data_IF_494741738221
#
_entry.id   IF_494741738221
#
_cell.length_a   1.000
_cell.length_b   1.000
_cell.length_c   1.000
_cell.angle_alpha   90.00
_cell.angle_beta   90.00
_cell.angle_gamma   90.00
#
_symmetry.space_group_name_H-M   'P 1'
#
loop_
_entity.id
_entity.type
_entity.pdbx_description
1 polymer ?
#
# COMPACT_ATOMS: atom_id res chain seq x y z
N UNK A 1 2.85 -23.51 22.22
CA UNK A 1 3.90 -22.03 22.00
C UNK A 1 2.58 -21.02 21.16
N UNK A 2 2.84 -19.65 21.79
CA UNK A 2 2.17 -18.83 20.74
C UNK A 2 3.22 -18.15 19.26
N UNK A 3 2.29 -18.97 18.13
CA UNK A 3 3.11 -18.33 17.05
C UNK A 3 3.63 -16.71 16.69
N UNK A 4 4.90 -16.34 17.13
CA UNK A 4 4.84 -14.99 16.42
C UNK A 4 5.21 -14.88 15.28
N UNK A 5 4.64 -13.70 14.71
CA UNK A 5 4.63 -12.96 13.49
C UNK A 5 5.81 -12.46 13.29
N UNK A 6 6.95 -11.43 14.03
CA UNK A 6 7.80 -11.19 14.03
C UNK A 6 8.45 -12.18 13.46
N UNK A 7 9.05 -12.27 12.08
CA UNK A 7 10.42 -13.31 11.26
C UNK A 7 9.40 -14.68 11.35
N UNK A 8 8.04 -14.35 11.08
CA UNK A 8 7.89 -15.68 10.85
C UNK A 8 7.91 -15.78 9.15
N UNK A 9 7.92 -15.19 8.62
CA UNK A 9 7.78 -15.06 7.07
C UNK A 9 8.24 -13.80 6.35
N UNK A 10 8.80 -14.20 4.81
CA UNK A 10 9.83 -12.72 4.37
C UNK A 10 9.42 -12.69 2.97
N UNK A 11 9.54 -11.58 2.11
CA UNK A 11 9.40 -11.60 1.09
C UNK A 11 10.48 -12.14 0.68
N UNK A 12 10.42 -12.92 -0.65
CA UNK A 12 11.43 -13.69 -1.22
C UNK A 12 11.82 -13.14 -3.00
N UNK A 13 10.63 -12.78 -3.71
CA UNK A 13 10.34 -12.62 -4.79
C UNK A 13 9.48 -11.33 -4.87
N UNK A 14 9.43 -10.61 -6.05
CA UNK A 14 9.13 -8.98 -6.20
C UNK A 14 8.66 -8.93 -7.76
N UNK A 15 7.46 -8.99 -8.43
CA UNK A 15 7.78 -8.23 -9.17
C UNK A 15 6.45 -7.00 -9.93
N UNK A 16 6.59 -6.52 -10.41
CA UNK A 16 5.48 -4.96 -10.71
C UNK A 16 5.84 -5.05 -12.10
N UNK A 17 4.44 -5.03 -12.95
CA UNK A 17 4.48 -4.51 -14.31
C UNK A 17 2.91 -3.65 -14.61
N UNK A 18 3.33 -2.31 -14.66
CA UNK A 18 1.86 -1.58 -14.76
C UNK A 18 2.50 -0.67 -16.17
N UNK A 19 1.34 -0.06 -16.94
CA UNK A 19 0.74 0.92 -17.78
C UNK A 19 -0.23 1.99 -17.65
N UNK A 20 -0.02 2.61 -18.77
CA UNK A 20 -1.13 3.71 -18.63
C UNK A 20 -2.32 2.93 -18.55
N UNK A 21 -3.33 3.86 -17.86
CA UNK A 21 -4.66 3.05 -18.29
C UNK A 21 -5.24 3.22 -19.41
N UNK A 22 -6.25 2.00 -20.02
CA UNK A 22 -6.59 1.16 -20.64
C UNK A 22 -5.44 0.88 -22.05
N UNK A 23 -4.02 1.04 -21.60
CA UNK A 23 -2.92 0.37 -22.87
C UNK A 23 -2.08 -1.28 -21.94
N UNK A 24 -2.79 -1.87 -21.33
CA UNK A 24 -2.41 -3.31 -20.76
C UNK A 24 -2.39 -3.87 -22.44
N UNK A 25 -0.96 -4.44 -22.70
CA UNK A 25 -1.57 -5.65 -23.88
C UNK A 25 -2.45 -6.65 -23.73
N UNK A 26 -1.95 -7.37 -22.23
CA UNK A 26 -3.01 -8.24 -22.05
C UNK A 26 -4.04 -7.85 -20.89
N UNK A 27 -4.67 -9.23 -20.83
CA UNK A 27 -5.98 -8.91 -20.08
C UNK A 27 -5.44 -9.84 -18.61
N UNK A 28 -6.29 -9.23 -17.14
CA UNK A 28 -6.04 -9.09 -15.82
C UNK A 28 -5.28 -10.67 -15.71
N UNK A 29 -5.87 -11.69 -16.18
CA UNK A 29 -5.73 -13.13 -15.55
C UNK A 29 -3.76 -13.60 -16.17
N UNK A 30 -3.78 -12.93 -17.61
CA UNK A 30 -2.71 -13.18 -17.91
C UNK A 30 -1.31 -12.40 -17.64
N UNK A 31 -1.73 -11.26 -17.43
CA UNK A 31 -0.61 -10.14 -16.25
C UNK A 31 -0.54 -10.95 -15.02
N UNK A 32 -1.16 -11.33 -14.74
CA UNK A 32 -1.48 -11.69 -13.06
C UNK A 32 -0.06 -13.07 -13.12
N UNK A 33 -0.41 -13.97 -14.25
CA UNK A 33 0.49 -15.22 -14.78
C UNK A 33 1.90 -14.48 -14.45
N UNK A 34 2.07 -13.89 -15.67
CA UNK A 34 3.27 -13.00 -16.33
C UNK A 34 4.26 -12.26 -14.65
N UNK A 35 3.39 -11.60 -14.52
CA UNK A 35 4.18 -11.14 -12.60
C UNK A 35 4.21 -12.40 -11.64
N UNK A 36 3.51 -13.55 -11.52
CA UNK A 36 3.48 -14.24 -10.64
C UNK A 36 5.02 -15.40 -11.34
N UNK A 37 5.12 -15.69 -12.53
CA UNK A 37 6.71 -15.94 -13.13
C UNK A 37 7.57 -15.08 -13.07
N UNK A 38 7.44 -13.77 -13.20
CA UNK A 38 8.59 -12.76 -12.81
C UNK A 38 8.99 -12.64 -11.29
N UNK A 39 8.12 -13.00 -10.54
CA UNK A 39 8.35 -12.72 -8.95
C UNK A 39 9.06 -14.12 -8.26
N UNK A 40 8.62 -15.19 -8.92
CA UNK A 40 9.12 -16.63 -9.10
C UNK A 40 10.48 -16.52 -9.22
N UNK A 41 10.85 -16.02 -10.01
CA UNK A 41 12.03 -16.09 -10.82
C UNK A 41 12.80 -15.02 -10.42
N UNK A 42 12.73 -14.14 -9.95
CA UNK A 42 13.27 -12.83 -8.55
C UNK A 42 13.54 -13.68 -6.97
N UNK A 43 13.12 -14.89 -6.79
CA UNK A 43 12.97 -15.63 -5.48
C UNK A 43 13.97 -16.71 -6.24
N UNK A 44 14.36 -17.00 -7.00
CA UNK A 44 14.47 -17.93 -7.55
C UNK A 44 14.03 -19.46 -7.22
N UNK A 45 12.59 -19.54 -7.04
CA UNK A 45 11.04 -20.88 -7.11
C UNK A 45 10.55 -21.12 -7.94
N UNK A 46 10.52 -22.39 -8.29
CA UNK A 46 10.08 -23.18 -8.88
C UNK A 46 8.29 -22.50 -9.20
N UNK A 47 7.46 -22.26 -9.96
CA UNK A 47 5.96 -21.69 -10.16
C UNK A 47 5.39 -22.82 -9.31
N UNK A 48 5.87 -24.17 -9.88
CA UNK A 48 5.65 -25.22 -9.41
C UNK A 48 5.44 -25.51 -8.16
N UNK A 49 6.29 -24.92 -6.85
CA UNK A 49 6.46 -24.86 -5.59
C UNK A 49 5.04 -23.84 -5.01
N UNK A 50 4.60 -23.20 -5.97
CA UNK A 50 3.39 -22.31 -5.38
C UNK A 50 2.50 -23.19 -4.35
N UNK A 51 2.15 -23.33 -3.40
CA UNK A 51 0.86 -24.04 -2.77
C UNK A 51 -0.05 -22.80 -1.80
N UNK A 52 0.24 -21.75 -2.25
CA UNK A 52 -0.43 -20.42 -1.47
C UNK A 52 -1.00 -19.11 -2.72
N UNK A 53 -2.10 -18.68 -2.61
CA UNK A 53 -2.61 -17.76 -3.39
C UNK A 53 -3.44 -16.88 -2.38
N UNK A 54 -3.14 -15.53 -2.74
CA UNK A 54 -3.69 -14.35 -1.42
C UNK A 54 -4.13 -13.36 -2.63
N UNK A 55 -5.23 -12.78 -2.43
CA UNK A 55 -5.78 -11.09 -3.27
C UNK A 55 -6.36 -10.29 -2.06
N UNK A 56 -6.79 -9.25 -2.92
CA UNK A 56 -7.52 -8.34 -1.90
C UNK A 56 -8.67 -7.39 -3.21
N UNK A 57 -9.32 -6.59 -2.60
CA UNK A 57 -9.80 -5.82 -3.54
C UNK A 57 -10.93 -6.24 -4.86
N UNK A 58 -11.13 -7.73 -4.46
CA UNK A 58 -12.13 -8.28 -5.22
C UNK A 58 -10.86 -9.22 -6.35
N UNK A 59 -11.98 -9.54 -7.89
CA UNK A 59 -11.32 -9.85 -8.87
C UNK A 59 -11.51 -11.28 -9.02
N UNK A 60 -11.22 -11.89 -10.45
CA UNK A 60 -12.07 -13.47 -10.64
C UNK A 60 -10.89 -14.40 -10.89
N UNK A 61 -9.08 -13.96 -10.21
CA UNK A 61 -8.02 -14.95 -11.01
C UNK A 61 -8.14 -15.19 -8.95
N UNK A 62 -8.96 -16.32 -8.54
CA UNK A 62 -8.63 -17.50 -7.76
C UNK A 62 -7.53 -18.53 -6.99
N UNK A 63 -7.18 -18.87 -6.63
CA UNK A 63 -6.15 -19.98 -6.15
C UNK A 63 -6.32 -21.30 -7.30
N UNK A 64 -7.29 -21.75 -7.20
CA UNK A 64 -7.56 -22.86 -8.52
C UNK A 64 -7.58 -22.37 -9.33
N UNK A 65 -7.95 -21.13 -10.09
CA UNK A 65 -7.44 -20.30 -11.25
C UNK A 65 -6.40 -20.76 -11.81
N UNK A 66 -5.33 -19.53 -11.03
CA UNK A 66 -4.20 -19.54 -11.02
C UNK A 66 -3.24 -20.55 -10.85
N UNK A 67 -3.57 -21.84 -10.08
CA UNK A 67 -3.00 -22.81 -9.63
C UNK A 67 -3.18 -23.61 -10.92
N UNK A 68 -4.16 -24.07 -11.88
CA UNK A 68 -4.52 -24.59 -12.88
C UNK A 68 -3.78 -24.07 -14.11
N UNK A 69 -3.39 -22.63 -14.13
CA UNK A 69 -2.41 -21.90 -15.29
C UNK A 69 -0.88 -22.14 -15.07
N UNK A 70 -0.87 -22.18 -13.79
CA UNK A 70 0.68 -21.83 -13.40
C UNK A 70 1.58 -23.78 -13.50
N UNK A 71 0.40 -24.96 -13.28
CA UNK A 71 0.69 -25.73 -13.51
C UNK A 71 1.23 -26.44 -12.36
N UNK A 72 0.95 -26.12 -11.04
CA UNK A 72 1.12 -25.99 -9.51
C UNK A 72 1.51 -27.73 -9.07
N UNK A 73 1.87 -27.91 -8.68
CA UNK A 73 2.00 -29.37 -8.28
C UNK A 73 0.76 -30.10 -6.97
N UNK A 74 1.04 -29.04 -5.54
CA UNK A 74 -0.40 -29.10 -5.16
C UNK A 74 -1.23 -27.62 -5.16
N UNK A 75 -2.33 -27.15 -4.66
CA UNK A 75 -2.99 -25.95 -3.91
C UNK A 75 -3.88 -26.13 -2.47
N UNK A 76 -2.80 -25.69 -1.76
CA UNK A 76 -2.98 -26.18 -0.06
C UNK A 76 -3.59 -25.06 -0.14
N UNK A 77 -3.88 -23.85 -0.18
CA UNK A 77 -3.70 -22.52 0.20
C UNK A 77 -4.68 -21.70 -0.37
N UNK A 78 -5.76 -20.79 -0.44
CA UNK A 78 -6.50 -19.87 -1.64
C UNK A 78 -7.26 -19.25 -0.78
N UNK A 79 -7.11 -17.55 -0.46
CA UNK A 79 -7.58 -16.42 0.07
C UNK A 79 -8.06 -15.21 -0.57
N UNK A 80 -8.86 -14.74 -0.03
CA UNK A 80 -9.62 -13.27 -0.70
C UNK A 80 -9.83 -12.58 0.73
N UNK A 81 -8.72 -11.50 0.88
CA UNK A 81 -9.40 -10.26 1.79
C UNK A 81 -10.07 -9.43 1.83
N UNK A 82 -11.19 -9.23 2.29
CA UNK A 82 -12.31 -8.83 2.45
C UNK A 82 -11.51 -7.22 3.25
N UNK A 83 -12.67 -6.16 2.67
CA UNK A 83 -12.31 -4.84 3.36
C UNK A 83 -12.44 -3.23 1.88
N UNK A 84 -12.28 -3.92 1.38
CA UNK A 84 -12.52 -3.14 0.31
C UNK A 84 -11.36 -1.82 -0.49
N UNK A 85 -11.40 -2.30 -1.53
CA UNK A 85 -10.07 -1.06 -2.17
C UNK A 85 -9.09 -1.63 -1.98
N UNK A 86 -7.65 -0.43 -1.49
CA UNK A 86 -6.28 -1.05 -0.91
C UNK A 86 -6.48 -0.83 0.32
N UNK A 87 -6.94 -0.77 1.40
CA UNK A 87 -7.54 -0.80 2.89
C UNK A 87 -6.66 -2.58 3.28
N UNK A 88 -7.40 -3.24 2.71
CA UNK A 88 -6.73 -4.84 3.13
C UNK A 88 -5.42 -4.97 1.94
N UNK A 89 -4.93 -4.47 1.53
CA UNK A 89 -3.19 -4.56 0.85
C UNK A 89 -2.46 -5.69 1.59
N UNK A 90 -2.01 -4.63 2.85
CA UNK A 90 -1.19 -5.18 3.99
C UNK A 90 -1.71 -6.39 4.63
N UNK A 91 -3.20 -6.22 4.42
CA UNK A 91 -3.90 -7.87 4.90
C UNK A 91 -3.56 -8.85 4.21
N UNK A 92 -3.66 -8.47 3.17
CA UNK A 92 -3.29 -10.07 1.91
C UNK A 92 -1.38 -10.31 2.70
N UNK A 93 -0.74 -9.34 2.75
CA UNK A 93 0.07 -9.83 3.12
C UNK A 93 0.62 -10.76 4.50
N UNK A 94 -0.53 -9.72 5.31
CA UNK A 94 -0.45 -11.01 6.60
C UNK A 94 -0.67 -12.19 6.83
N UNK A 95 -2.04 -11.94 5.45
CA UNK A 95 -2.89 -13.55 5.52
C UNK A 95 -1.84 -14.61 5.27
N UNK A 96 -0.73 -14.17 4.19
CA UNK A 96 0.47 -14.74 3.80
C UNK A 96 1.25 -15.10 4.44
N UNK A 97 1.68 -14.47 5.59
CA UNK A 97 2.66 -14.92 6.22
C UNK A 97 1.99 -15.91 7.67
N UNK A 98 0.67 -15.64 7.85
CA UNK A 98 -0.25 -16.14 8.51
C UNK A 98 -0.27 -18.10 8.40
N UNK A 99 -1.14 -18.06 6.96
CA UNK A 99 -0.66 -19.55 6.27
C UNK A 99 0.79 -19.98 6.70
N UNK A 100 1.44 -19.27 6.14
CA UNK A 100 2.98 -20.04 6.28
C UNK A 100 3.35 -19.91 8.06
N UNK A 101 3.40 -19.17 8.56
CA UNK A 101 3.68 -19.56 10.02
C UNK A 101 2.93 -20.68 11.03
N UNK A 102 1.84 -20.94 10.71
CA UNK A 102 0.68 -21.61 10.77
C UNK A 102 0.79 -23.40 10.22
N UNK A 103 1.35 -23.32 8.98
CA UNK A 103 1.88 -24.57 7.77
C UNK A 103 0.74 -25.11 7.16
N UNK A 104 0.00 -23.82 7.13
CA UNK A 104 -1.09 -24.36 5.80
C UNK A 104 -0.50 -24.27 4.30
N UNK A 105 0.48 -23.10 4.08
CA UNK A 105 1.43 -23.29 2.91
C UNK A 105 2.46 -23.21 3.05
N UNK A 106 3.46 -22.93 2.43
CA UNK A 106 5.10 -23.10 2.02
C UNK A 106 5.53 -21.82 0.92
N UNK A 107 4.49 -21.78 0.28
CA UNK A 107 5.40 -20.61 -0.98
C UNK A 107 3.85 -20.18 -1.11
N UNK A 108 3.45 -18.54 -0.40
CA UNK A 108 2.31 -18.00 -0.90
C UNK A 108 2.61 -16.78 -1.92
N UNK A 109 2.14 -17.04 -2.56
CA UNK A 109 1.83 -15.37 -3.66
C UNK A 109 0.95 -14.01 -3.29
N UNK A 110 1.21 -13.53 -3.08
CA UNK A 110 0.62 -11.92 -2.49
C UNK A 110 0.37 -11.47 -4.08
N UNK A 111 -0.83 -11.26 -4.78
CA UNK A 111 -0.76 -11.05 -5.94
C UNK A 111 -2.74 -9.54 -5.97
N UNK A 112 -1.72 -8.99 -6.85
CA UNK A 112 -3.20 -8.38 -7.39
C UNK A 112 -2.76 -8.02 -9.02
N UNK A 113 -3.80 -7.81 -10.28
CA UNK A 113 -4.22 -7.06 -11.31
C UNK A 113 -5.07 -5.95 -11.66
N UNK A 114 -4.88 -5.66 -12.42
CA UNK A 114 -5.98 -4.42 -13.12
C UNK A 114 -6.07 -4.02 -14.65
N UNK A 115 -7.09 -4.66 -15.27
CA UNK A 115 -7.13 -4.39 -16.83
C UNK A 115 -8.61 -3.13 -16.46
N UNK A 116 -8.26 -2.08 -17.37
CA UNK A 116 -9.92 -1.60 -17.93
C UNK A 116 -10.34 -2.35 -18.93
N UNK A 117 -9.74 -3.21 -19.76
CA UNK A 117 -10.33 -3.88 -20.68
C UNK A 117 -11.03 -5.12 -20.26
N UNK A 118 -10.72 -5.24 -19.29
CA UNK A 118 -11.79 -6.43 -18.89
C UNK A 118 -12.90 -5.89 -17.43
N UNK A 119 -12.61 -4.50 -16.78
CA UNK A 119 -13.07 -4.17 -15.95
C UNK A 119 -13.95 -2.83 -15.75
N UNK A 120 -13.57 -2.11 -17.00
CA UNK A 120 -13.99 -0.82 -16.81
C UNK A 120 -13.58 0.28 -16.66
N UNK A 121 -13.85 1.65 -16.41
CA UNK A 121 -13.43 2.44 -15.62
C UNK A 121 -14.11 2.49 -14.42
N UNK A 122 -13.60 2.59 -13.35
CA UNK A 122 -13.98 2.29 -11.97
C UNK A 122 -14.42 0.90 -11.58
N UNK A 123 -14.10 0.21 -11.90
CA UNK A 123 -14.15 -1.29 -12.05
C UNK A 123 -14.36 -1.84 -10.71
N UNK A 124 -13.96 -1.30 -10.19
CA UNK A 124 -13.65 -2.23 -8.33
C UNK A 124 -13.94 -1.28 -7.34
N UNK A 125 -14.42 0.17 -8.13
CA UNK A 125 -14.70 1.55 -7.58
C UNK A 125 -16.13 1.34 -7.22
N UNK A 126 -16.79 1.06 -7.93
CA UNK A 126 -18.35 1.19 -8.13
C UNK A 126 -19.30 -0.18 -7.28
N UNK A 127 -18.83 -0.63 -6.53
CA UNK A 127 -19.17 -1.37 -5.71
C UNK A 127 -19.54 -0.89 -4.44
N UNK A 128 -18.63 0.16 -3.93
CA UNK A 128 -18.32 0.71 -2.44
C UNK A 128 -19.61 1.84 -2.27
N UNK A 129 -20.47 2.75 -3.16
CA UNK A 129 -21.15 3.51 -2.41
C UNK A 129 -22.39 3.09 -2.11
N UNK A 130 -22.77 3.14 -1.19
CA UNK A 130 -24.41 3.21 -0.18
C UNK A 130 -25.25 4.01 -1.08
N UNK A 131 -26.41 3.61 -0.85
CA UNK A 131 -27.70 4.53 -1.62
C UNK A 131 -27.86 5.69 -0.77
N UNK A 132 -27.27 6.05 0.52
CA UNK A 132 -27.06 7.33 1.17
C UNK A 132 -26.14 7.93 0.31
N UNK A 133 -25.22 7.32 0.07
CA UNK A 133 -24.13 8.33 -0.99
C UNK A 133 -24.89 9.23 -1.62
N UNK A 134 -25.02 8.08 -2.77
CA UNK A 134 -25.72 8.17 -3.91
C UNK A 134 -26.78 9.13 -4.07
N UNK A 135 -27.99 9.30 -3.12
CA UNK A 135 -28.77 10.03 -3.33
C UNK A 135 -28.30 11.43 -2.70
N UNK A 136 -27.16 11.70 -2.22
CA UNK A 136 -26.64 13.25 -2.27
C UNK A 136 -25.75 13.53 -3.36
N UNK A 137 -25.65 12.58 -4.76
CA UNK A 137 -24.86 12.52 -5.67
C UNK A 137 -23.25 12.52 -5.36
N UNK A 138 -23.03 12.08 -3.88
CA UNK A 138 -21.59 11.22 -3.47
C UNK A 138 -21.60 10.31 -4.60
N UNK A 139 -20.38 10.23 -5.43
CA UNK A 139 -20.26 8.47 -6.00
C UNK A 139 -18.85 8.76 -6.50
N UNK A 140 -17.98 9.14 -5.97
CA UNK A 140 -16.28 8.54 -6.31
C UNK A 140 -15.78 8.98 -5.05
N UNK A 141 -14.55 8.47 -5.23
CA UNK A 141 -14.11 8.21 -3.71
C UNK A 141 -13.43 9.64 -3.62
N UNK A 142 -12.87 10.56 -4.67
CA UNK A 142 -12.45 12.02 -4.20
C UNK A 142 -13.48 12.36 -3.47
N UNK A 143 -15.13 12.63 -3.65
CA UNK A 143 -15.89 12.80 -2.46
C UNK A 143 -15.78 12.84 -1.30
N UNK A 144 -15.93 11.73 -1.32
CA UNK A 144 -15.56 10.68 0.14
C UNK A 144 -14.48 11.57 0.90
N UNK A 145 -13.28 11.32 0.53
CA UNK A 145 -12.03 11.25 1.07
C UNK A 145 -11.99 12.82 1.27
N UNK A 146 -12.67 13.70 0.20
CA UNK A 146 -12.31 15.16 0.40
C UNK A 146 -12.87 15.45 1.37
N UNK A 147 -14.09 15.00 2.34
CA UNK A 147 -15.29 15.76 3.23
C UNK A 147 -14.06 15.40 4.34
N UNK A 148 -13.30 14.47 4.26
CA UNK A 148 -12.84 13.97 6.07
C UNK A 148 -11.41 14.62 5.51
N UNK A 149 -10.77 14.80 4.88
CA UNK A 149 -9.79 16.02 4.33
C UNK A 149 -9.91 17.68 4.92
N UNK A 150 -11.33 17.76 4.22
CA UNK A 150 -11.39 18.99 4.58
C UNK A 150 -11.44 19.07 5.99
N UNK A 151 -12.41 18.61 6.95
CA UNK A 151 -12.16 18.46 8.16
C UNK A 151 -10.80 18.16 8.55
N UNK A 152 -10.09 17.61 8.61
CA UNK A 152 -8.28 17.66 8.70
C UNK A 152 -8.23 19.21 8.55
N UNK A 153 -8.26 20.12 7.44
CA UNK A 153 -7.54 20.97 7.29
C UNK A 153 -8.48 21.98 8.25
N UNK A 154 -9.52 22.37 8.25
CA UNK A 154 -10.21 22.84 9.19
C UNK A 154 -10.37 22.98 10.22
N UNK A 155 -10.85 21.98 10.88
CA UNK A 155 -11.05 21.55 12.09
C UNK A 155 -9.74 21.43 13.30
N UNK A 156 -9.31 20.78 12.43
CA UNK A 156 -7.75 20.27 12.86
C UNK A 156 -6.16 20.81 12.94
N UNK A 157 -6.29 21.64 11.82
CA UNK A 157 -5.67 22.92 11.79
C UNK A 157 -4.62 22.33 10.68
N UNK A 158 -4.23 21.62 10.07
CA UNK A 158 -3.22 20.96 9.29
C UNK A 158 -3.32 21.72 8.05
N UNK A 159 -1.69 21.78 7.62
CA UNK A 159 -1.71 23.32 6.23
C UNK A 159 -2.01 22.06 5.51
N UNK A 160 -2.61 22.87 4.08
CA UNK A 160 -2.76 22.53 2.78
C UNK A 160 -1.19 22.11 2.16
N UNK A 161 0.43 23.21 2.47
CA UNK A 161 1.52 23.23 2.25
C UNK A 161 1.65 21.46 2.43
N UNK A 162 1.56 20.27 3.64
CA UNK A 162 1.67 19.20 3.93
C UNK A 162 1.39 18.31 2.87
N UNK A 163 -0.13 18.52 2.73
CA UNK A 163 -0.40 17.79 1.60
C UNK A 163 0.58 18.12 0.33
N UNK A 164 0.65 19.33 -0.19
CA UNK A 164 1.49 19.47 -1.35
C UNK A 164 3.00 18.58 -1.06
N UNK A 165 3.47 19.28 -0.13
CA UNK A 165 4.83 18.41 0.22
C UNK A 165 5.08 17.08 -0.19
N UNK A 166 4.03 16.34 0.29
CA UNK A 166 3.88 14.63 -0.48
C UNK A 166 3.40 14.42 -1.17
N UNK A 167 2.72 15.05 -2.30
CA UNK A 167 2.60 15.59 -3.51
C UNK A 167 4.07 15.40 -4.49
N UNK A 168 4.82 16.95 -3.91
CA UNK A 168 6.07 17.13 -5.17
C UNK A 168 7.00 16.41 -4.72
N UNK A 169 7.22 15.55 -3.81
CA UNK A 169 8.12 14.60 -3.31
C UNK A 169 8.07 13.31 -4.20
N UNK A 170 6.50 13.31 -4.00
CA UNK A 170 6.04 11.90 -4.91
C UNK A 170 6.74 11.78 -6.84
N UNK A 171 6.57 13.13 -7.24
CA UNK A 171 6.46 13.59 -8.27
C UNK A 171 8.40 13.62 -8.45
N UNK A 172 9.36 14.38 -7.56
CA UNK A 172 10.55 14.02 -7.71
C UNK A 172 11.09 12.68 -7.48
N UNK A 173 10.72 11.88 -6.58
CA UNK A 173 11.16 10.43 -6.77
C UNK A 173 10.93 9.72 -8.22
N UNK A 174 10.00 10.40 -8.67
CA UNK A 174 9.11 9.60 -10.33
C UNK A 174 10.19 10.07 -11.10
N UNK A 175 10.79 11.15 -10.98
CA UNK A 175 11.87 11.66 -11.88
C UNK A 175 13.50 10.24 -12.08
N UNK A 176 13.53 9.47 -10.94
CA UNK A 176 14.74 8.94 -11.24
C UNK A 176 14.06 7.23 -11.12
N UNK A 177 13.04 7.61 -11.40
CA UNK A 177 12.53 5.88 -11.91
C UNK A 177 11.62 6.12 -13.30
N UNK A 178 12.77 5.37 -13.68
CA UNK A 178 12.16 4.84 -15.60
C UNK A 178 11.22 4.29 -15.60
N UNK A 179 10.43 3.36 -14.91
CA UNK A 179 8.95 2.74 -14.92
C UNK A 179 8.09 3.16 -14.72
N UNK A 180 7.80 4.55 -13.93
CA UNK A 180 6.86 5.77 -13.29
C UNK A 180 6.12 5.86 -14.59
N UNK A 181 4.88 6.94 -14.24
CA UNK A 181 4.01 7.26 -15.48
C UNK A 181 4.31 8.81 -15.40
N UNK A 182 4.87 9.41 -14.32
CA UNK A 182 5.76 10.67 -14.17
C UNK A 182 6.55 10.47 -14.60
N UNK A 183 7.75 9.85 -15.16
CA UNK A 183 9.21 10.34 -15.06
C UNK A 183 9.10 11.13 -16.81
N UNK A 184 9.94 12.11 -16.57
CA UNK A 184 10.19 12.96 -17.17
C UNK A 184 8.55 14.12 -17.44
N UNK A 185 8.45 13.80 -16.33
CA UNK A 185 7.01 15.02 -16.30
C UNK A 185 7.29 15.62 -14.71
N UNK A 186 7.86 16.71 -14.33
CA UNK A 186 8.52 16.93 -13.01
C UNK A 186 7.24 17.84 -12.98
N UNK A 187 6.92 17.97 -11.87
CA UNK A 187 5.67 19.19 -10.94
C UNK A 187 6.27 19.86 -9.87
N UNK A 188 6.12 21.12 -10.01
CA UNK A 188 6.44 22.53 -9.15
C UNK A 188 5.65 23.06 -8.27
N UNK A 189 5.80 23.40 -7.61
CA UNK A 189 4.86 24.19 -6.22
C UNK A 189 3.23 24.84 -7.12
N UNK A 190 3.43 25.54 -8.29
CA UNK A 190 3.02 26.62 -9.10
C UNK A 190 2.22 25.79 -9.87
N UNK A 191 2.32 24.98 -10.87
CA UNK A 191 1.60 24.27 -11.57
C UNK A 191 0.87 22.95 -10.64
N UNK A 192 1.29 22.96 -9.44
CA UNK A 192 0.45 22.04 -8.36
C UNK A 192 -0.75 23.12 -8.14
N UNK A 193 -0.39 24.08 -7.47
CA UNK A 193 -1.40 25.15 -7.13
C UNK A 193 -2.54 25.68 -8.12
N UNK A 194 -2.39 25.82 -9.61
CA UNK A 194 -2.94 26.39 -10.91
C UNK A 194 -3.78 25.20 -11.27
N UNK A 195 -3.33 23.58 -10.25
CA UNK A 195 -3.88 22.48 -11.66
C UNK A 195 -5.90 22.30 -11.15
N UNK A 196 -6.53 21.86 -11.96
CA UNK A 196 -7.77 22.04 -11.98
C UNK A 196 -8.46 21.72 -10.17
N UNK A 197 -9.44 21.86 -9.66
CA UNK A 197 -9.87 21.20 -8.65
C UNK A 197 -11.03 19.95 -9.03
N UNK A 198 -11.01 19.12 -8.43
CA UNK A 198 -11.58 17.71 -8.90
C UNK A 198 -12.75 17.31 -7.59
N UNK A 199 -12.20 17.59 -6.61
CA UNK A 199 -13.24 17.44 -5.12
C UNK A 199 -12.82 18.60 -4.31
N UNK A 200 -13.04 19.47 -3.51
CA UNK A 200 -12.15 20.33 -2.50
C UNK A 200 -12.26 19.44 -1.61
N UNK A 201 -11.15 19.35 -0.99
CA UNK A 201 -10.06 20.41 -1.31
C UNK A 201 -8.72 19.99 -2.24
N UNK A 202 -9.26 19.11 -3.01
CA UNK A 202 -8.25 17.85 -3.89
C UNK A 202 -8.36 18.57 -5.13
N UNK A 203 -6.68 19.12 -5.79
CA UNK A 203 -6.51 19.31 -6.95
C UNK A 203 -6.14 17.97 -7.66
N UNK A 204 -5.84 18.46 -9.29
CA UNK A 204 -5.55 17.39 -10.04
C UNK A 204 -4.22 16.10 -9.22
N UNK A 205 -3.62 16.95 -8.63
CA UNK A 205 -2.30 15.95 -8.63
C UNK A 205 -1.99 15.57 -7.17
N UNK A 206 -3.42 15.63 -6.44
CA UNK A 206 -3.82 14.74 -5.17
C UNK A 206 -4.58 13.83 -5.34
N UNK A 207 -4.95 13.48 -6.67
CA UNK A 207 -5.36 12.41 -7.05
C UNK A 207 -4.46 11.35 -7.85
N UNK A 208 -4.51 10.27 -7.63
CA UNK A 208 -3.77 8.99 -8.28
C UNK A 208 -4.00 8.93 -9.35
N UNK A 209 -3.38 8.34 -10.42
CA UNK A 209 -3.49 8.01 -11.36
C UNK A 209 -4.10 6.49 -12.05
N UNK A 210 -5.31 6.35 -12.50
CA UNK A 210 -5.59 5.25 -12.59
C UNK A 210 -4.54 4.76 -14.04
N UNK A 211 -4.41 3.03 -13.30
CA UNK A 211 -3.15 2.17 -14.38
C UNK A 211 -4.07 0.88 -14.77
N UNK A 212 -3.19 0.20 -15.67
CA UNK A 212 -3.78 -0.99 -15.51
C UNK A 212 -2.15 -1.99 -15.42
N UNK A 213 -2.03 -2.97 -14.75
CA UNK A 213 -1.20 -3.92 -14.07
C UNK A 213 -1.10 -4.83 -13.23
N UNK A 214 0.04 -5.48 -13.09
CA UNK A 214 -0.32 -6.84 -12.24
C UNK A 214 1.04 -6.03 -11.37
N UNK A 215 1.22 -7.14 -10.22
CA UNK A 215 2.04 -7.05 -9.32
C UNK A 215 2.18 -8.20 -8.53
N UNK A 216 3.17 -8.89 -8.17
CA UNK A 216 3.27 -10.16 -7.28
C UNK A 216 4.26 -9.90 -6.19
N UNK A 217 3.67 -10.59 -5.22
CA UNK A 217 5.35 -11.15 -4.08
C UNK A 217 5.08 -12.46 -3.63
N UNK A 218 6.27 -12.93 -3.52
CA UNK A 218 6.53 -14.53 -3.43
C UNK A 218 6.70 -14.26 -1.78
N UNK A 219 6.06 -15.01 -1.23
CA UNK A 219 6.51 -15.00 0.55
C UNK A 219 6.77 -16.74 0.91
N UNK A 220 8.02 -17.17 1.66
CA UNK A 220 8.19 -18.16 2.44
C UNK A 220 8.07 -18.04 3.79
N UNK A 221 8.86 -19.16 4.28
CA UNK A 221 9.53 -18.95 6.17
C UNK A 221 10.37 -18.01 6.40
N UNK A 222 10.63 -17.41 7.16
CA UNK A 222 11.99 -16.89 7.30
C UNK A 222 13.21 -17.36 7.10
N UNK A 223 13.26 -18.91 7.69
CA UNK A 223 14.08 -19.93 7.66
C UNK A 223 14.43 -20.19 6.08
N UNK A 224 13.40 -20.38 5.16
CA UNK A 224 13.60 -20.60 3.47
C UNK A 224 14.42 -20.09 3.16
N UNK A 225 13.77 -18.45 3.59
CA UNK A 225 13.82 -16.98 3.08
C UNK A 225 15.82 -17.17 2.63
N UNK A 226 16.54 -17.48 4.03
CA UNK A 226 18.03 -17.44 4.30
C UNK A 226 18.75 -18.17 3.47
N UNK A 227 17.98 -19.67 2.79
CA UNK A 227 18.47 -20.11 1.92
C UNK A 227 18.52 -19.63 0.25
N UNK A 228 17.79 -18.88 -0.12
CA UNK A 228 16.75 -18.53 -1.11
C UNK A 228 17.92 -17.45 -1.86
N UNK A 229 18.05 -16.16 -0.79
CA UNK A 229 18.73 -15.02 -0.99
C UNK A 229 19.16 -14.36 0.12
N UNK A 230 20.52 -13.21 -0.15
CA UNK A 230 20.61 -12.79 1.33
C UNK A 230 20.39 -11.56 1.40
N UNK A 231 19.51 -11.07 0.71
CA UNK A 231 18.65 -9.49 1.38
C UNK A 231 17.26 -9.93 1.25
N UNK A 232 16.03 -11.19 1.90
CA UNK A 232 15.52 -10.96 2.03
C UNK A 232 14.36 -9.73 3.04
N UNK A 233 13.52 -9.36 2.36
CA UNK A 233 12.11 -8.41 3.79
C UNK A 233 11.60 -9.05 4.18
N UNK A 234 12.27 -9.28 5.74
CA UNK A 234 11.55 -10.39 6.94
C UNK A 234 10.19 -9.26 7.14
N UNK A 235 9.12 -9.66 7.48
CA UNK A 235 7.67 -9.07 8.08
C UNK A 235 8.25 -9.26 9.74
N UNK A 236 8.27 -8.31 10.52
CA UNK A 236 8.75 -7.67 11.54
C UNK A 236 7.33 -7.53 12.24
N UNK A 237 6.20 -6.92 11.68
CA UNK A 237 4.78 -6.99 12.01
C UNK A 237 3.78 -6.63 11.47
N UNK A 238 2.55 -6.90 11.46
CA UNK A 238 1.76 -6.42 10.89
C UNK A 238 0.38 -6.04 11.27
N UNK A 239 -0.58 -5.02 11.15
CA UNK A 239 -1.51 -4.86 11.80
C UNK A 239 -2.64 -4.53 10.56
N UNK A 240 -3.87 -4.70 11.31
CA UNK A 240 -5.26 -4.69 10.35
C UNK A 240 -6.47 -4.72 10.99
N UNK A 241 -7.57 -3.72 10.68
CA UNK A 241 -8.68 -3.45 11.29
C UNK A 241 -9.42 -2.65 10.74
N UNK A 242 -10.08 -2.13 11.73
CA UNK A 242 -11.11 -0.88 11.80
C UNK A 242 -11.48 0.15 13.15
N UNK A 243 -11.62 1.28 13.43
CA UNK A 243 -12.48 1.50 14.48
C UNK A 243 -14.05 1.17 14.35
N UNK A 244 -14.39 0.69 15.60
CA UNK A 244 -15.89 0.51 15.84
C UNK A 244 -16.39 1.22 14.66
N UNK A 245 -17.81 0.57 14.32
CA UNK A 245 -18.31 1.63 13.25
C UNK A 245 -17.92 2.07 11.81
N UNK A 246 -16.52 2.18 11.73
CA UNK A 246 -16.13 2.69 10.38
C UNK A 246 -16.28 1.91 9.40
N UNK A 247 -17.38 2.15 8.83
CA UNK A 247 -17.87 1.82 7.19
C UNK A 247 -18.48 2.32 6.95
N UNK A 248 -18.47 2.34 4.97
CA UNK A 248 -19.00 3.55 3.71
C UNK A 248 -20.41 2.99 3.85
N UNK A 249 -21.15 2.69 4.90
CA UNK A 249 -23.00 2.56 5.06
C UNK A 249 -22.84 3.73 5.61
N UNK A 250 -21.40 4.57 6.69
CA UNK A 250 -22.06 5.24 7.71
C UNK A 250 -20.98 6.35 7.94
N UNK A 251 -21.01 7.48 7.31
CA UNK A 251 -20.50 8.52 6.95
C UNK A 251 -20.25 9.88 8.45
N UNK A 252 -20.02 9.31 9.26
CA UNK A 252 -20.44 10.00 10.97
C UNK A 252 -19.31 9.26 12.00
N UNK A 253 -18.34 8.87 11.29
CA UNK A 253 -17.39 8.58 12.66
C UNK A 253 -16.79 9.54 13.78
N UNK A 254 -16.86 9.23 14.98
CA UNK A 254 -16.13 9.77 16.17
C UNK A 254 -15.11 10.69 16.03
N UNK A 255 -14.20 9.94 15.26
CA UNK A 255 -12.97 10.50 14.60
C UNK A 255 -12.98 10.97 13.42
N UNK A 256 -13.78 11.43 12.69
CA UNK A 256 -13.93 12.06 11.34
C UNK A 256 -12.29 12.34 10.61
N UNK A 257 -11.59 13.02 10.83
CA UNK A 257 -10.15 13.16 10.23
C UNK A 257 -9.24 11.71 10.28
N UNK A 258 -9.83 10.67 11.19
CA UNK A 258 -8.95 9.54 10.95
C UNK A 258 -8.38 9.06 10.07
N UNK A 259 -7.76 8.47 9.40
CA UNK A 259 -7.14 7.64 8.33
C UNK A 259 -7.79 5.99 9.07
N UNK A 260 -8.01 5.92 9.72
CA UNK A 260 -8.64 5.04 10.17
C UNK A 260 -7.86 3.91 11.13
N UNK A 261 -6.31 4.47 11.35
CA UNK A 261 -5.20 3.60 12.04
C UNK A 261 -5.19 3.88 13.57
N UNK A 262 -5.57 4.84 13.85
CA UNK A 262 -5.81 5.94 14.64
C UNK A 262 -6.43 4.91 16.05
N UNK A 263 -7.15 5.64 17.51
CA UNK A 263 -7.17 4.50 18.31
C UNK A 263 -8.64 4.13 18.36
N UNK A 264 -8.54 2.70 18.77
CA UNK A 264 -10.45 2.70 17.95
C UNK A 264 -11.28 3.30 19.10
N UNK A 265 -12.71 3.31 19.24
CA UNK A 265 -13.64 3.52 20.06
C UNK A 265 -13.06 3.16 21.28
N UNK A 266 -14.04 2.95 22.79
CA UNK A 266 -13.67 3.66 23.54
C UNK A 266 -11.95 3.22 24.15
N UNK A 267 -11.36 3.68 23.38
CA UNK A 267 -9.69 4.03 24.06
C UNK A 267 -9.53 2.51 24.03
N UNK A 268 -9.58 1.85 22.52
CA UNK A 268 -9.05 0.63 22.37
C UNK A 268 -7.43 0.95 21.48
N UNK A 269 -6.62 0.35 21.63
CA UNK A 269 -5.34 0.31 20.67
C UNK A 269 -5.57 0.46 18.66
N UNK A 270 -5.36 1.10 18.21
CA UNK A 270 -5.34 1.12 16.99
C UNK A 270 -5.27 0.23 16.22
N UNK A 271 -5.20 0.58 15.05
CA UNK A 271 -4.32 -0.64 14.16
C UNK A 271 -2.53 -0.24 13.90
N UNK A 272 -2.54 1.33 14.08
CA UNK A 272 -1.18 1.50 14.36
C UNK A 272 -0.64 1.59 15.49
N UNK A 273 -1.10 1.43 16.54
CA UNK A 273 -0.31 1.50 18.37
C UNK A 273 -0.36 -0.54 18.41
N UNK A 274 -1.35 -1.50 17.50
CA UNK A 274 -0.80 -2.11 17.59
C UNK A 274 0.42 -3.20 16.66
N UNK A 275 0.32 -2.57 15.56
CA UNK A 275 2.01 -2.74 14.76
C UNK A 275 3.22 -2.69 15.63
N UNK A 276 2.97 -1.43 16.26
CA UNK A 276 3.94 -0.61 17.16
C UNK A 276 4.11 -1.64 18.25
N UNK A 277 3.18 -2.34 18.73
CA UNK A 277 3.52 -2.96 19.91
C UNK A 277 3.29 -4.81 19.47
N UNK A 278 3.24 -4.81 18.47
CA UNK A 278 3.81 -6.69 17.71
C UNK A 278 5.16 -6.23 17.53
N UNK A 279 5.60 -5.04 16.81
CA UNK A 279 7.45 -5.04 16.19
C UNK A 279 8.02 -4.93 17.25
N UNK A 280 7.50 -4.56 18.18
CA UNK A 280 8.56 -3.77 19.05
C UNK A 280 9.25 -2.64 19.07
N UNK A 281 9.31 -1.76 17.71
CA UNK A 281 9.42 -0.64 16.88
C UNK A 281 8.43 0.52 17.42
N UNK A 282 8.92 1.79 17.38
CA UNK A 282 8.36 3.33 17.26
C UNK A 282 8.39 3.82 16.14
N UNK A 283 7.71 4.92 15.63
CA UNK A 283 8.13 5.55 14.42
C UNK A 283 9.08 6.25 14.02
N UNK A 284 10.27 6.77 15.25
CA UNK A 284 11.53 7.10 15.09
C UNK A 284 12.10 5.83 14.88
N UNK A 285 12.27 4.74 14.65
CA UNK A 285 13.09 3.25 14.28
C UNK A 285 13.06 3.28 12.55
N UNK A 286 11.16 4.08 11.82
CA UNK A 286 11.22 3.42 10.68
C UNK A 286 12.31 4.23 10.08
N UNK A 287 12.51 3.93 8.78
CA UNK A 287 13.78 4.53 7.99
C UNK A 287 13.07 5.17 6.41
N UNK A 288 12.33 4.35 6.26
CA UNK A 288 11.83 4.74 5.33
C UNK A 288 9.79 4.23 5.33
N UNK A 289 9.27 5.04 4.52
CA UNK A 289 7.69 4.89 4.50
C UNK A 289 7.16 4.81 2.92
N UNK A 290 6.10 3.52 2.56
CA UNK A 290 5.68 3.51 1.51
C UNK A 290 4.22 3.78 2.04
N UNK A 291 3.25 4.81 1.87
CA UNK A 291 2.32 4.92 2.07
C UNK A 291 1.03 5.16 1.10
N UNK A 292 0.21 4.68 1.56
CA UNK A 292 -0.96 4.73 -0.14
C UNK A 292 -1.28 5.89 -0.05
N UNK A 293 -1.43 5.91 -1.59
CA UNK A 293 -1.98 7.63 -1.83
C UNK A 293 -3.37 7.55 -2.92
N UNK A 294 -4.03 6.68 -2.55
CA UNK A 294 -5.56 7.42 -3.40
C UNK A 294 -5.51 8.74 -3.93
N UNK A 295 -5.20 9.73 -2.26
CA UNK A 295 -5.18 10.79 -2.30
C UNK A 295 -4.38 11.54 -1.30
N UNK A 296 -4.21 12.66 -1.81
CA UNK A 296 -3.26 13.43 -0.82
C UNK A 296 -3.23 13.35 0.42
N UNK A 297 -4.36 13.98 1.04
CA UNK A 297 -5.08 13.87 2.52
C UNK A 297 -5.02 12.68 3.26
N UNK A 298 -5.90 11.62 2.65
CA UNK A 298 -5.75 10.33 3.49
C UNK A 298 -4.44 9.64 3.93
N UNK A 299 -3.29 9.99 2.70
CA UNK A 299 -2.35 9.58 3.04
C UNK A 299 -1.49 10.57 4.20
N UNK A 300 -1.55 11.66 3.82
CA UNK A 300 -1.27 12.65 5.36
C UNK A 300 -1.73 12.39 6.74
N UNK A 301 -3.09 11.82 6.77
CA UNK A 301 -3.83 11.68 8.03
C UNK A 301 -3.43 10.22 8.31
N UNK A 302 -2.83 9.58 7.88
CA UNK A 302 -2.11 8.16 7.95
C UNK A 302 -0.98 8.31 8.32
N UNK A 303 -0.54 9.19 7.98
CA UNK A 303 1.21 9.54 8.42
C UNK A 303 0.69 10.15 10.48
N UNK A 304 -0.28 10.70 10.46
CA UNK A 304 -0.71 10.86 11.80
C UNK A 304 -1.07 10.21 12.56
N UNK A 305 -2.02 8.98 12.44
CA UNK A 305 -2.25 7.89 12.88
C UNK A 305 -1.17 7.32 13.40
N UNK A 306 -0.55 6.85 12.81
CA UNK A 306 0.87 6.28 12.71
C UNK A 306 2.02 6.96 13.71
N UNK A 307 1.85 8.07 14.05
CA UNK A 307 2.63 9.07 14.86
C UNK A 307 3.53 9.32 14.12
N UNK A 308 3.77 9.44 13.12
CA UNK A 308 5.58 9.74 12.02
C UNK A 308 5.36 11.26 11.84
N UNK A 309 3.88 12.05 11.44
CA UNK A 309 3.41 13.27 11.53
C UNK A 309 3.17 14.14 12.64
N UNK A 310 3.38 14.79 13.20
CA UNK A 310 2.59 15.86 14.49
C UNK A 310 1.02 15.72 13.67
N UNK A 311 0.22 15.73 14.52
CA UNK A 311 -1.09 16.56 13.91
C UNK A 311 -1.08 18.03 14.09
N UNK A 312 -2.17 18.74 13.29
CA UNK A 312 -2.74 19.90 13.30
C UNK A 312 -1.31 20.54 12.98
N UNK A 313 -1.39 22.01 13.74
CA UNK A 313 -0.74 23.27 12.83
C UNK A 313 0.87 22.42 12.67
N UNK A 314 1.26 21.44 13.52
CA UNK A 314 2.66 21.33 13.61
C UNK A 314 3.17 20.32 12.68
N UNK A 315 2.02 19.69 11.41
CA UNK A 315 2.35 18.67 10.48
C UNK A 315 3.24 19.48 9.76
N UNK A 316 3.45 21.03 9.44
CA UNK A 316 3.97 21.70 8.09
C UNK A 316 5.61 21.68 8.24
N UNK A 317 5.79 21.46 10.16
CA UNK A 317 7.28 21.08 10.35
C UNK A 317 7.92 19.90 10.11
N UNK A 318 7.06 18.85 9.55
CA UNK A 318 7.95 17.58 9.62
C UNK A 318 7.42 17.52 7.54
N UNK A 319 6.70 18.00 7.22
CA UNK A 319 6.08 17.29 6.10
C UNK A 319 6.19 18.79 5.04
N UNK A 320 7.78 18.62 4.91
CA UNK A 320 8.48 19.31 3.94
C UNK A 320 9.08 18.69 2.78
N UNK A 321 9.39 19.25 1.55
CA UNK A 321 9.71 18.08 0.64
C UNK A 321 11.13 17.61 0.46
N UNK A 322 12.31 18.81 1.44
CA UNK A 322 12.92 18.32 1.84
C UNK A 322 13.12 16.70 3.06
N UNK A 323 12.54 16.70 3.76
CA UNK A 323 12.17 16.07 4.82
C UNK A 323 11.28 14.66 4.53
N UNK A 324 10.96 14.64 3.16
CA UNK A 324 10.13 13.71 2.43
C UNK A 324 10.92 12.68 1.32
N UNK A 325 12.02 13.89 0.73
CA UNK A 325 12.87 13.05 -0.31
C UNK A 325 14.24 12.17 0.30
N UNK A 326 14.37 10.79 -0.47
CA UNK A 326 15.45 10.61 -0.17
C UNK A 326 16.59 10.50 -1.05
N UNK A 327 17.76 10.45 -0.81
CA UNK A 327 18.01 9.34 0.18
C UNK A 327 18.49 9.89 1.69
N UNK A 328 18.46 11.17 1.97
CA UNK A 328 18.60 11.97 3.44
C UNK A 328 17.62 12.44 3.84
N UNK A 329 16.22 12.52 3.61
CA UNK A 329 14.78 13.46 4.26
C UNK A 329 14.69 12.57 5.46
N UNK A 330 14.41 13.19 6.33
CA UNK A 330 13.77 12.95 7.76
C UNK A 330 12.81 12.01 7.75
N UNK A 331 11.87 11.50 6.98
CA UNK A 331 10.78 10.92 7.02
C UNK A 331 11.07 10.75 4.78
N UNK A 332 11.81 9.88 4.60
CA UNK A 332 11.75 9.21 3.17
C UNK A 332 10.24 8.39 3.03
N UNK A 333 9.28 9.38 1.90
CA UNK A 333 8.07 8.88 2.00
C UNK A 333 8.07 8.12 0.01
N UNK A 334 7.13 7.07 -0.42
CA UNK A 334 6.90 6.68 -1.64
C UNK A 334 8.08 7.30 -2.70
N UNK A 335 9.18 6.02 -2.71
CA UNK A 335 10.56 6.37 -2.91
C UNK A 335 10.47 5.92 -4.62
N UNK A 336 9.20 5.13 -4.92
CA UNK A 336 9.35 4.94 -6.28
C UNK A 336 8.77 6.26 -7.18
N UNK A 337 8.18 6.66 -6.65
CA UNK A 337 7.27 7.63 -7.27
C UNK A 337 5.48 7.40 -6.38
N UNK A 338 5.03 7.09 -5.77
CA UNK A 338 4.19 5.87 -4.78
C UNK A 338 3.19 6.30 -5.88
N UNK A 339 1.94 5.97 -5.59
CA UNK A 339 0.34 6.34 -6.05
C UNK A 339 0.05 6.85 -7.12
N UNK A 340 0.48 8.31 -6.53
CA UNK A 340 0.17 9.74 -7.53
C UNK A 340 1.25 9.98 -8.89
N UNK A 341 2.51 9.27 -8.45
CA UNK A 341 3.66 9.98 -9.80
C UNK A 341 3.82 8.75 -10.30
N UNK A 342 4.16 7.48 -9.94
CA UNK A 342 4.41 5.84 -10.43
C UNK A 342 2.97 5.22 -11.09
N UNK A 343 2.33 4.35 -9.99
CA UNK A 343 1.45 3.72 -10.82
C UNK A 343 0.30 3.42 -9.41
N UNK A 344 -0.78 2.91 -9.91
CA UNK A 344 -1.61 2.96 -8.86
C UNK A 344 -2.33 1.27 -9.44
N UNK A 345 -1.27 0.21 -8.80
CA UNK A 345 -2.08 -1.60 -8.46
C UNK A 345 -2.58 -1.68 -7.51
N UNK A 346 -3.75 -0.92 -7.12
CA UNK A 346 -4.18 -1.20 -5.88
C UNK A 346 -3.33 -1.07 -4.80
N UNK A 347 -2.09 0.02 -5.20
CA UNK A 347 -1.16 0.07 -3.68
C UNK A 347 -0.37 -1.57 -3.51
N UNK A 348 -0.17 -2.52 -4.44
CA UNK A 348 0.63 -3.45 -4.02
C UNK A 348 2.40 -3.43 -4.62
N UNK A 349 2.10 -2.09 -5.57
CA UNK A 349 3.28 -1.51 -5.79
C UNK A 349 4.32 -0.86 -4.89
N UNK A 350 3.61 -0.21 -4.17
CA UNK A 350 4.62 0.46 -2.85
C UNK A 350 4.66 -0.77 -2.21
N UNK A 351 4.16 -1.85 -2.03
CA UNK A 351 4.91 -3.10 -1.18
C UNK A 351 6.22 -3.47 -1.93
N UNK A 352 5.96 -3.67 -3.10
CA UNK A 352 7.46 -3.69 -4.11
C UNK A 352 8.65 -2.81 -3.40
N UNK A 353 8.17 -1.96 -3.41
CA UNK A 353 9.53 -0.48 -3.56
C UNK A 353 9.57 -1.04 -1.44
N UNK A 354 8.78 -1.20 -0.87
CA UNK A 354 9.21 -1.27 0.94
C UNK A 354 10.10 -2.53 0.58
N UNK A 355 9.68 -3.79 0.14
CA UNK A 355 10.94 -4.32 0.00
C UNK A 355 12.18 -4.06 -1.06
N UNK A 356 12.38 -3.54 -2.10
CA UNK A 356 13.48 -2.78 -2.94
C UNK A 356 14.36 -1.82 -2.00
N UNK A 357 13.50 -0.88 -0.95
CA UNK A 357 14.64 -0.29 0.15
C UNK A 357 15.02 -1.17 0.88
N UNK A 358 14.93 -2.54 1.43
CA UNK A 358 15.21 -3.29 2.44
C UNK A 358 16.59 -4.34 1.59
N UNK A 359 16.05 -4.38 0.14
CA UNK A 359 16.96 -4.67 -0.40
C UNK A 359 18.29 -4.24 -1.37
N UNK A 360 18.26 -2.24 -0.98
CA UNK A 360 19.56 -1.82 -1.26
C UNK A 360 19.03 -1.79 -3.10
N UNK A 361 17.95 -1.85 -3.60
CA UNK A 361 18.04 -2.47 -5.18
C UNK A 361 16.79 -0.90 -5.40
N UNK A 362 16.03 0.21 -4.72
CA UNK A 362 15.37 1.17 -5.18
C UNK A 362 15.86 1.99 -6.23
N UNK A 363 15.42 2.59 -6.81
CA UNK A 363 15.81 4.05 -7.74
C UNK A 363 15.74 5.03 -6.93
N UNK A 364 15.40 5.03 -5.85
CA UNK A 364 15.80 6.26 -4.66
C UNK A 364 16.01 5.81 -3.10
N UNK A 365 16.74 4.66 -3.33
CA UNK A 365 17.36 4.00 -2.53
C UNK A 365 17.97 5.33 -1.35
N UNK A 366 17.01 4.66 0.45
CA UNK A 366 17.31 5.81 1.68
C UNK A 366 18.91 4.65 1.89
N UNK A 367 19.41 5.75 2.87
CA UNK A 367 20.82 5.87 2.89
C UNK A 367 20.87 4.41 4.20
N UNK A 368 21.39 3.16 4.49
CA UNK A 368 21.10 2.51 5.25
C UNK A 368 19.94 1.68 6.10
N UNK A 369 18.89 1.53 4.78
CA UNK A 369 17.69 1.39 5.16
C UNK A 369 17.68 -0.20 5.41
N UNK A 370 17.18 -0.16 6.68
CA UNK A 370 16.86 -1.59 7.82
C UNK A 370 15.49 -1.51 7.84
N UNK A 371 14.77 -0.87 8.13
CA UNK A 371 12.88 -1.16 8.16
C UNK A 371 12.20 -0.23 6.96
N UNK A 372 11.32 -0.83 6.69
CA UNK A 372 10.17 -0.13 5.78
C UNK A 372 8.98 -0.51 6.08
N UNK A 373 8.21 0.55 6.44
CA UNK A 373 7.22 0.82 6.58
C UNK A 373 6.05 1.44 5.81
N UNK A 374 5.09 -0.75 4.99
CA UNK A 374 4.55 0.03 4.34
C UNK A 374 2.44 0.19 4.54
N UNK A 375 2.18 1.66 4.50
CA UNK A 375 1.16 1.59 4.90
C UNK A 375 -0.05 1.51 3.94
N UNK A 376 -1.23 0.51 3.99
CA UNK A 376 -2.17 0.49 3.32
C UNK A 376 -3.27 0.91 2.90
N UNK A 377 -4.53 1.12 2.25
CA UNK A 377 -5.64 1.91 1.80
C UNK A 377 -5.71 2.92 3.20
N UNK A 378 -5.89 4.21 3.29
CA UNK A 378 -6.52 4.66 4.40
C UNK A 378 -7.44 5.28 3.84
N UNK A 379 -8.22 5.35 4.85
CA UNK A 379 -9.96 5.98 4.94
C UNK A 379 -10.87 4.64 4.41
N UNK A 380 -10.17 3.26 4.25
CA UNK A 380 -11.09 2.67 4.05
C UNK A 380 -11.71 1.79 5.14
N UNK A 381 -12.86 0.98 4.87
CA UNK A 381 -13.84 0.20 6.00
C UNK A 381 -13.10 -0.75 6.92
N UNK A 382 -11.87 -1.03 6.27
CA UNK A 382 -10.57 -1.51 7.23
C UNK A 382 -9.29 -1.34 6.57
N UNK A 383 -8.65 -0.97 7.41
CA UNK A 383 -7.10 -0.52 7.14
C UNK A 383 -6.23 -1.53 7.63
N UNK A 384 -4.51 -1.49 6.92
CA UNK A 384 -4.00 -2.64 7.12
C UNK A 384 -2.40 -1.93 7.24
N UNK A 385 -1.30 -2.49 8.18
CA UNK A 385 -0.12 -1.72 7.83
C UNK A 385 1.05 -2.78 8.16
N UNK A 386 2.06 -3.28 7.22
CA UNK A 386 2.98 -3.98 7.85
C UNK A 386 4.61 -3.12 7.64
N UNK A 387 5.13 -4.00 8.47
CA UNK A 387 6.73 -3.69 8.74
C UNK A 387 7.17 -4.34 8.33
N UNK A 388 8.41 -4.33 6.97
CA UNK A 388 9.55 -4.94 6.48
C UNK A 388 10.90 -4.43 7.45
N UNK A 389 11.85 -5.51 7.24
CA UNK A 389 12.95 -5.53 8.18
C UNK A 389 14.23 -6.18 7.60
N UNK A 390 15.11 -5.39 7.45
CA UNK A 390 16.56 -6.22 7.25
C UNK A 390 16.98 -7.75 8.17
N UNK A 391 17.73 -8.62 7.84
CA UNK A 391 18.20 -9.51 8.85
C UNK A 391 18.86 -9.01 10.44
N UNK A 392 18.90 -8.45 10.31
CA UNK A 392 19.43 -7.31 11.60
C UNK A 392 18.62 -6.94 12.48
N UNK A 393 17.11 -6.78 11.77
CA UNK A 393 16.08 -6.15 12.48
C UNK A 393 15.37 -7.34 13.90
N UNK A 394 15.92 -8.44 13.26
CA UNK A 394 14.51 -9.68 13.49
C UNK A 394 14.84 -9.94 15.02
#
# INVERSE_FOLDING_TARGET
MSVSMRGAAAVVGVSEKHYKRGRSPHNEQRMTIEAVLDACEDAGVSPRDIDGFVSYAGGSNDGPILGAALMIDELRWSNMMWGGGGGSVAAAIINAATAIATGQAETVVVYRAMSQADTGRLGYAKYHYGSHFLAHGVGSPAQICAMRTQRMLEHDGVPRSAMRSLVLAAYAHAQNNPTAQGHGRPLDEEAYEDSRLIAEPFHLYDCSRESDGAVALVLVSADRARGLRADPAYLLAGAQGAPGGYCERIDNDQQYSTAGFGPANNNKPGVAERLWSQSGFGPDDVDVVQVYENFSGPALAALIDHRLCPPGAAAGSVMTVENLTAPHGKLPINTSGGNLADAFVNGLNLAVEAVRQIRGTSTNQVTDARTSLFIGGPMAPLVSSVLFGHADTL
#
